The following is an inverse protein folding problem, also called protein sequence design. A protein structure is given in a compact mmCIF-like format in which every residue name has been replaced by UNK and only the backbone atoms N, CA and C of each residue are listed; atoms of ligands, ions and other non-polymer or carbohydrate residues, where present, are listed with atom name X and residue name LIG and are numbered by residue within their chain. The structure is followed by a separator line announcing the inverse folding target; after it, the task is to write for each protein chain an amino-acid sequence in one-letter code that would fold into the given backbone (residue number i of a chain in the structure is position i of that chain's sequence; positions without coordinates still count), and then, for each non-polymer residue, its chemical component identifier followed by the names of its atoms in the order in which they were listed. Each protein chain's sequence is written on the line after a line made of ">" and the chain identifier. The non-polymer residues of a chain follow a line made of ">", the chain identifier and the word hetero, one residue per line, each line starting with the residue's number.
data_IF_409399331417
#
_entry.id   IF_409399331417
#
_cell.length_a   1.000
_cell.length_b   1.000
_cell.length_c   1.000
_cell.angle_alpha   90.00
_cell.angle_beta   90.00
_cell.angle_gamma   90.00
#
_symmetry.space_group_name_H-M   'P 1'
#
loop_
_entity.id
_entity.type
_entity.pdbx_description
1 polymer ?
#
# COMPACT_ATOMS: atom_id res chain seq x y z
N UNK A 1 -36.25 -43.75 33.25
CA UNK A 1 -34.43 -43.64 32.10
C UNK A 1 -34.84 -42.14 31.49
N UNK A 2 -34.43 -41.47 31.67
CA UNK A 2 -34.58 -39.63 30.89
C UNK A 2 -33.50 -40.31 30.25
N UNK A 3 -34.09 -39.60 28.73
CA UNK A 3 -33.20 -39.18 27.53
C UNK A 3 -33.07 -37.91 27.61
N UNK A 4 -31.73 -37.12 27.78
CA UNK A 4 -31.33 -35.89 27.62
C UNK A 4 -30.36 -36.08 26.71
N UNK A 5 -30.81 -35.00 25.42
CA UNK A 5 -30.55 -34.52 23.76
C UNK A 5 -30.07 -33.33 24.37
N UNK A 6 -28.87 -33.07 23.39
CA UNK A 6 -28.66 -31.80 23.01
C UNK A 6 -28.79 -31.90 21.43
N UNK A 7 -29.07 -29.97 21.04
CA UNK A 7 -29.15 -29.50 19.99
C UNK A 7 -28.19 -28.24 19.63
N UNK A 8 -27.52 -28.54 18.56
CA UNK A 8 -27.08 -27.13 17.78
C UNK A 8 -27.43 -26.44 16.36
N UNK A 9 -27.93 -25.69 16.77
CA UNK A 9 -28.54 -24.55 15.70
C UNK A 9 -27.72 -23.66 14.82
N UNK A 10 -27.15 -23.10 13.89
CA UNK A 10 -26.89 -22.08 13.27
C UNK A 10 -26.74 -21.72 11.58
N UNK A 11 -27.35 -20.78 11.52
CA UNK A 11 -27.41 -19.90 10.21
C UNK A 11 -26.25 -19.08 9.96
N UNK A 12 -25.60 -19.63 8.81
CA UNK A 12 -24.71 -19.48 8.04
C UNK A 12 -25.22 -18.49 6.46
N UNK A 13 -24.86 -17.11 6.47
CA UNK A 13 -25.23 -16.53 5.28
C UNK A 13 -24.19 -17.22 4.26
N UNK A 14 -24.71 -18.00 3.05
CA UNK A 14 -23.50 -18.18 1.53
C UNK A 14 -23.21 -16.86 1.01
N UNK A 15 -21.44 -16.49 0.70
CA UNK A 15 -21.81 -16.17 -0.27
C UNK A 15 -21.89 -16.22 -1.89
N UNK A 16 -22.14 -15.26 -2.43
CA UNK A 16 -23.01 -15.15 -3.31
C UNK A 16 -22.69 -15.88 -4.52
N UNK A 17 -21.06 -15.71 -4.53
CA UNK A 17 -20.57 -16.98 -5.80
C UNK A 17 -20.62 -18.84 -5.16
N UNK A 18 -21.36 -18.94 -4.34
CA UNK A 18 -21.80 -20.13 -3.83
C UNK A 18 -23.04 -20.65 -3.70
N UNK A 19 -22.92 -21.76 -4.57
CA UNK A 19 -24.13 -22.49 -5.07
C UNK A 19 -24.76 -23.30 -4.15
N UNK A 20 -26.13 -22.65 -3.42
CA UNK A 20 -26.77 -23.60 -2.20
C UNK A 20 -26.36 -25.35 -2.43
N UNK A 21 -26.91 -25.62 -3.99
CA UNK A 21 -27.04 -27.35 -4.04
C UNK A 21 -25.69 -28.01 -3.71
N UNK A 22 -24.42 -27.47 -3.73
CA UNK A 22 -23.16 -27.39 -3.60
C UNK A 22 -22.54 -27.56 -2.00
N UNK A 23 -23.16 -27.33 -1.60
CA UNK A 23 -23.14 -27.19 0.13
C UNK A 23 -22.97 -28.84 0.82
N UNK A 24 -22.02 -29.20 1.46
CA UNK A 24 -22.03 -30.77 2.15
C UNK A 24 -21.59 -30.28 3.51
N UNK A 25 -21.98 -31.16 4.03
CA UNK A 25 -21.34 -31.20 6.03
C UNK A 25 -20.80 -32.56 6.09
N UNK A 26 -19.48 -32.72 7.35
CA UNK A 26 -19.45 -34.03 8.03
C UNK A 26 -19.31 -33.38 9.21
N UNK A 27 -19.73 -34.44 9.70
CA UNK A 27 -19.46 -34.47 11.65
C UNK A 27 -17.70 -35.55 11.89
N UNK A 28 -16.66 -34.45 12.45
CA UNK A 28 -15.95 -36.00 13.05
C UNK A 28 -16.02 -35.77 14.67
N UNK A 29 -15.39 -37.29 14.62
CA UNK A 29 -15.54 -37.84 16.23
C UNK A 29 -15.26 -37.43 16.97
N UNK A 30 -14.64 -36.17 16.90
CA UNK A 30 -14.05 -34.91 18.39
C UNK A 30 -15.20 -34.26 17.98
N UNK A 31 -16.35 -34.20 17.41
CA UNK A 31 -17.85 -33.51 17.76
C UNK A 31 -17.88 -32.36 16.57
N UNK A 32 -17.09 -32.05 15.64
CA UNK A 32 -16.94 -30.80 15.18
C UNK A 32 -17.53 -30.85 13.56
N UNK A 33 -18.65 -29.64 13.46
CA UNK A 33 -19.47 -30.07 12.78
C UNK A 33 -18.82 -28.74 11.36
N UNK A 34 -18.40 -29.59 10.22
CA UNK A 34 -17.61 -29.16 9.47
C UNK A 34 -18.82 -28.58 8.21
N UNK A 35 -18.54 -27.57 7.55
CA UNK A 35 -19.20 -27.06 6.16
C UNK A 35 -18.62 -26.54 5.17
N UNK A 36 -18.64 -27.52 4.31
CA UNK A 36 -18.23 -26.90 2.92
C UNK A 36 -18.57 -26.69 1.27
N UNK A 37 -17.86 -25.59 0.79
CA UNK A 37 -18.81 -25.96 -0.35
C UNK A 37 -17.92 -25.40 -1.54
N UNK A 38 -17.63 -25.34 -2.96
CA UNK A 38 -16.92 -25.38 -4.10
C UNK A 38 -17.31 -23.48 -4.02
N UNK A 39 -16.85 -22.41 -4.37
CA UNK A 39 -16.74 -21.26 -5.35
C UNK A 39 -16.75 -21.04 -6.19
N UNK A 40 -17.75 -20.66 -6.95
CA UNK A 40 -17.49 -20.05 -8.72
C UNK A 40 -16.69 -19.93 -8.93
N UNK A 41 -15.92 -20.34 -9.67
CA UNK A 41 -14.67 -19.38 -10.29
C UNK A 41 -14.94 -18.45 -11.25
N UNK A 42 -14.30 -17.39 -10.50
CA UNK A 42 -14.62 -15.89 -11.19
C UNK A 42 -13.26 -15.92 -12.64
N UNK A 43 -13.97 -16.18 -13.68
CA UNK A 43 -13.75 -16.23 -14.86
C UNK A 43 -13.42 -14.83 -15.10
N UNK A 44 -12.34 -14.15 -13.97
CA UNK A 44 -11.71 -12.87 -14.95
C UNK A 44 -11.30 -13.52 -16.22
N UNK A 45 -11.94 -13.28 -17.13
CA UNK A 45 -11.44 -13.40 -18.69
C UNK A 45 -9.79 -12.82 -18.73
N UNK A 46 -8.74 -13.44 -18.84
CA UNK A 46 -7.71 -12.90 -18.97
C UNK A 46 -7.81 -11.67 -19.76
N UNK A 47 -8.03 -10.39 -18.88
CA UNK A 47 -7.96 -9.39 -20.41
C UNK A 47 -6.21 -9.67 -20.79
N UNK A 48 -5.90 -9.47 -21.94
CA UNK A 48 -5.20 -9.73 -23.11
C UNK A 48 -4.23 -9.35 -22.15
N UNK A 49 -2.92 -9.38 -21.85
CA UNK A 49 -1.73 -8.62 -21.24
C UNK A 49 -0.99 -7.61 -22.04
N UNK A 50 -2.08 -6.52 -22.16
CA UNK A 50 -2.21 -5.21 -22.33
C UNK A 50 -0.65 -4.54 -20.97
N UNK A 51 -0.06 -4.85 -21.10
CA UNK A 51 0.77 -4.53 -19.80
C UNK A 51 0.64 -2.63 -19.61
N UNK A 52 -0.47 -2.67 -18.45
CA UNK A 52 -0.59 -1.31 -18.10
C UNK A 52 0.78 -0.43 -17.58
N UNK A 53 1.00 0.19 -18.43
CA UNK A 53 2.28 0.98 -17.56
C UNK A 53 2.14 0.95 -16.06
N UNK A 54 3.34 0.67 -15.35
CA UNK A 54 3.44 0.93 -14.30
C UNK A 54 4.91 2.09 -14.31
N UNK A 55 4.12 3.99 -14.00
CA UNK A 55 4.97 4.47 -13.78
C UNK A 55 5.63 4.53 -12.69
N UNK A 56 6.85 3.92 -12.75
CA UNK A 56 8.12 4.28 -11.75
C UNK A 56 8.55 5.68 -11.35
N UNK A 57 8.03 6.44 -10.55
CA UNK A 57 8.52 7.80 -10.38
C UNK A 57 10.18 7.55 -9.78
N UNK A 58 10.82 7.31 -10.54
CA UNK A 58 12.36 7.37 -10.21
C UNK A 58 12.72 8.75 -9.71
N UNK A 59 12.29 9.21 -8.02
CA UNK A 59 13.18 9.92 -7.79
C UNK A 59 14.17 9.77 -6.16
N UNK A 60 15.16 9.06 -6.32
CA UNK A 60 16.55 8.98 -5.85
C UNK A 60 16.24 9.15 -3.83
N UNK A 61 16.38 7.45 -3.80
CA UNK A 61 16.91 7.49 -3.04
C UNK A 61 18.21 7.91 -2.24
N UNK A 62 18.36 9.03 -1.70
CA UNK A 62 19.89 9.38 -1.00
C UNK A 62 19.46 8.99 0.27
N UNK A 63 20.39 7.83 0.29
CA UNK A 63 20.93 7.11 1.81
C UNK A 63 22.33 7.74 1.72
N UNK A 64 22.33 8.47 3.25
CA UNK A 64 23.53 9.48 3.82
C UNK A 64 23.41 9.38 5.63
N UNK A 65 23.28 8.87 6.20
CA UNK A 65 23.81 8.32 7.18
C UNK A 65 24.47 9.30 8.59
N UNK A 66 23.77 9.92 9.73
CA UNK A 66 24.27 10.49 11.06
C UNK A 66 25.73 10.64 10.91
N UNK A 67 26.17 11.64 11.29
CA UNK A 67 27.37 12.43 12.71
C UNK A 67 27.92 13.78 12.46
N UNK A 68 27.92 13.92 13.66
CA UNK A 68 28.43 15.21 14.00
C UNK A 68 29.76 15.62 14.15
N UNK A 69 30.30 16.77 13.63
CA UNK A 69 31.33 17.57 14.80
C UNK A 69 32.15 19.03 14.04
N UNK A 70 31.87 19.95 14.72
CA UNK A 70 33.17 20.99 14.32
C UNK A 70 33.71 21.16 13.13
N UNK A 71 33.82 22.27 12.58
CA UNK A 71 34.98 22.64 12.61
C UNK A 71 34.92 24.60 12.71
N UNK A 72 36.21 24.65 13.98
CA UNK A 72 37.09 26.05 14.24
C UNK A 72 37.09 26.43 12.67
N UNK A 73 37.50 27.89 12.99
CA UNK A 73 37.41 28.90 13.52
C UNK A 73 37.84 30.13 12.31
N UNK A 74 37.03 31.28 12.89
CA UNK A 74 37.98 32.56 12.96
C UNK A 74 38.24 33.37 11.48
N UNK A 75 38.42 34.16 11.37
CA UNK A 75 38.00 35.89 11.05
C UNK A 75 37.13 36.45 10.46
N UNK A 76 36.81 37.71 10.32
CA UNK A 76 35.71 38.58 9.69
C UNK A 76 36.81 39.52 9.57
N UNK A 77 37.07 40.15 8.30
CA UNK A 77 37.17 41.60 8.19
C UNK A 77 36.28 42.14 7.28
N UNK A 78 35.38 42.81 7.88
CA UNK A 78 35.72 44.44 8.41
C UNK A 78 35.95 45.13 6.71
N UNK A 79 34.65 46.27 6.01
CA UNK A 79 35.39 47.31 4.99
C UNK A 79 34.48 47.10 4.35
N UNK A 80 32.86 47.37 3.73
CA UNK A 80 33.08 49.11 3.31
C UNK A 80 33.08 48.63 1.68
N UNK A 81 32.25 49.22 0.78
CA UNK A 81 31.37 50.38 1.09
C UNK A 81 30.60 50.89 -0.49
N UNK A 82 29.58 51.45 -0.64
CA UNK A 82 29.45 52.21 -1.92
C UNK A 82 28.79 51.55 -2.90
N UNK A 83 28.14 51.73 -3.69
CA UNK A 83 27.08 52.67 -3.61
C UNK A 83 26.35 52.87 -5.64
N UNK A 84 25.18 52.85 -6.13
CA UNK A 84 24.80 53.51 -6.94
C UNK A 84 25.13 52.92 -8.51
N UNK A 85 24.24 52.04 -9.08
CA UNK A 85 23.08 52.97 -9.96
C UNK A 85 23.53 54.13 -11.18
N UNK A 86 22.73 53.29 -12.20
CA UNK A 86 22.75 54.08 -13.60
C UNK A 86 24.03 54.19 -14.67
N UNK A 87 23.60 53.86 -15.92
CA UNK A 87 22.82 54.21 -17.10
C UNK A 87 23.67 54.99 -17.52
N UNK A 88 24.44 54.95 -18.94
CA UNK A 88 24.38 56.03 -20.44
C UNK A 88 23.68 54.70 -21.33
N UNK A 89 23.17 55.18 -22.02
CA UNK A 89 22.89 56.30 -22.86
C UNK A 89 24.06 56.27 -24.50
N UNK A 90 22.93 55.22 -25.20
CA UNK A 90 23.38 55.90 -26.85
C UNK A 90 24.61 56.71 -27.49
N UNK A 91 24.84 56.78 -28.83
CA UNK A 91 24.86 56.06 -29.84
C UNK A 91 26.23 56.48 -30.75
N UNK A 92 25.99 55.98 -32.02
CA UNK A 92 26.64 56.33 -33.03
C UNK A 92 27.80 57.23 -33.27
N UNK A 93 29.22 56.50 -34.49
CA UNK A 93 29.71 56.76 -35.18
C UNK A 93 29.03 56.02 -36.26
#
# INVERSE_FOLDING_TARGET
>A
MGSSGREFTRRCRLPDDVEPRTVTSSLSQDGVLTIQAPRKCWNHQPRTKELFPLHSAASSCRSGSKATKKLQQQLLPRAEAKAAQQASKEPKQ
#
